data_IF_591685001771
#
_entry.id   IF_591685001771
#
_cell.length_a   1.000
_cell.length_b   1.000
_cell.length_c   1.000
_cell.angle_alpha   90.00
_cell.angle_beta   90.00
_cell.angle_gamma   90.00
#
_symmetry.space_group_name_H-M   'P 1'
#
loop_
_entity.id
_entity.type
_entity.pdbx_description
1 polymer ?
#
# COMPACT_ATOMS: atom_id res chain seq x y z
N UNK A 1 25.22 2.93 -38.12
CA UNK A 1 24.78 4.06 -36.52
C UNK A 1 25.99 4.77 -35.74
N UNK A 2 26.05 5.69 -35.74
CA UNK A 2 27.18 6.18 -34.79
C UNK A 2 27.35 5.20 -33.68
N UNK A 3 28.50 5.12 -32.93
CA UNK A 3 28.08 4.29 -31.86
C UNK A 3 29.28 5.13 -31.32
N UNK A 4 29.12 4.54 -29.55
CA UNK A 4 29.75 5.54 -28.45
C UNK A 4 30.70 4.48 -27.48
N UNK A 5 31.64 4.46 -27.45
CA UNK A 5 32.29 4.16 -26.26
C UNK A 5 32.24 4.71 -24.65
N UNK A 6 31.90 3.87 -23.76
CA UNK A 6 31.72 3.94 -22.50
C UNK A 6 31.62 5.53 -22.01
N UNK A 7 33.02 6.19 -22.03
CA UNK A 7 33.55 6.91 -22.05
C UNK A 7 32.54 8.48 -22.67
N UNK A 8 32.45 7.91 -23.99
CA UNK A 8 31.83 8.92 -25.19
C UNK A 8 30.37 9.08 -24.59
N UNK A 9 30.04 8.30 -24.02
CA UNK A 9 28.38 8.13 -23.00
C UNK A 9 28.24 8.97 -22.14
N UNK A 10 28.89 8.37 -21.27
CA UNK A 10 29.15 8.78 -20.06
C UNK A 10 29.24 10.52 -20.39
N UNK A 11 29.89 11.18 -20.60
CA UNK A 11 29.78 12.64 -21.26
C UNK A 11 29.03 13.00 -21.58
N UNK A 12 28.26 12.65 -22.34
CA UNK A 12 26.79 12.75 -23.57
C UNK A 12 25.56 12.64 -22.74
N UNK A 13 25.92 12.10 -21.46
CA UNK A 13 24.23 11.45 -21.24
C UNK A 13 25.02 12.24 -19.55
N UNK A 14 25.79 12.40 -19.07
CA UNK A 14 26.23 12.62 -17.73
C UNK A 14 26.25 11.85 -16.71
N UNK A 15 25.60 10.59 -16.82
CA UNK A 15 25.52 9.33 -16.19
C UNK A 15 26.95 8.56 -15.95
N UNK A 16 27.90 8.43 -15.00
CA UNK A 16 28.86 8.00 -14.46
C UNK A 16 28.98 6.79 -14.90
N UNK A 17 30.51 6.60 -15.14
CA UNK A 17 31.29 5.30 -15.92
C UNK A 17 30.36 3.92 -15.07
N UNK A 18 30.68 4.15 -13.61
CA UNK A 18 30.25 3.17 -13.18
C UNK A 18 28.97 3.32 -13.23
N UNK A 19 27.82 3.93 -13.06
CA UNK A 19 26.32 3.83 -13.03
C UNK A 19 26.47 2.91 -14.45
N UNK A 20 26.52 3.23 -15.87
CA UNK A 20 26.52 2.54 -17.10
C UNK A 20 27.51 1.00 -16.54
N UNK A 21 28.33 0.49 -16.11
CA UNK A 21 28.73 -0.54 -15.91
C UNK A 21 27.72 -1.23 -15.26
N UNK A 22 27.51 -0.42 -13.83
CA UNK A 22 25.96 -0.97 -13.05
C UNK A 22 24.91 -1.72 -13.81
N UNK A 23 24.40 -0.81 -14.53
CA UNK A 23 22.74 -0.61 -15.87
C UNK A 23 23.28 -2.08 -16.09
N UNK A 24 24.40 -2.28 -16.56
CA UNK A 24 24.78 -3.42 -17.75
C UNK A 24 24.66 -4.38 -16.96
N UNK A 25 25.00 -4.69 -15.89
CA UNK A 25 25.44 -5.69 -14.26
C UNK A 25 24.08 -6.48 -14.03
N UNK A 26 22.96 -5.54 -14.10
CA UNK A 26 21.71 -6.00 -13.82
C UNK A 26 20.83 -5.71 -14.90
N UNK A 27 21.25 -5.88 -16.29
CA UNK A 27 20.48 -6.44 -17.34
C UNK A 27 19.52 -4.77 -17.97
N UNK A 28 19.88 -4.18 -17.50
CA UNK A 28 18.71 -2.48 -16.99
C UNK A 28 19.21 -1.76 -18.66
N UNK A 29 20.64 -1.59 -19.02
CA UNK A 29 21.10 -1.34 -20.37
C UNK A 29 21.88 -1.81 -21.10
N UNK A 30 21.79 -3.00 -21.54
CA UNK A 30 22.42 -4.12 -22.49
C UNK A 30 23.39 -3.50 -24.15
N UNK A 31 24.25 -3.06 -23.72
CA UNK A 31 25.34 -2.34 -25.01
C UNK A 31 25.68 -3.54 -25.81
N UNK A 32 26.39 -3.79 -27.41
CA UNK A 32 26.88 -4.38 -27.77
C UNK A 32 28.42 -4.70 -26.82
N UNK A 33 28.83 -5.82 -27.12
CA UNK A 33 30.19 -6.03 -27.09
C UNK A 33 31.38 -5.48 -28.49
N UNK A 34 32.26 -4.80 -28.54
CA UNK A 34 32.91 -4.99 -29.22
C UNK A 34 33.83 -6.52 -29.60
N UNK A 35 33.57 -7.08 -30.85
CA UNK A 35 34.41 -8.02 -30.82
C UNK A 35 35.93 -8.80 -31.14
N UNK A 36 36.32 -7.55 -30.89
CA UNK A 36 37.91 -7.61 -30.96
C UNK A 36 38.73 -7.38 -29.88
N UNK A 37 37.97 -5.95 -29.16
CA UNK A 37 38.66 -5.52 -28.23
C UNK A 37 37.52 -6.63 -26.52
N UNK A 38 37.03 -6.67 -27.18
CA UNK A 38 35.93 -6.54 -26.05
C UNK A 38 34.68 -5.71 -24.87
N UNK A 39 35.40 -4.61 -25.42
CA UNK A 39 34.69 -2.98 -24.86
C UNK A 39 33.70 -3.03 -25.49
N UNK A 40 32.75 -1.90 -24.53
CA UNK A 40 31.19 -1.84 -24.77
C UNK A 40 30.97 -0.86 -26.00
N UNK A 41 30.09 -0.99 -26.23
CA UNK A 41 29.91 -0.24 -27.16
C UNK A 41 28.33 0.21 -27.37
N UNK A 42 27.89 1.48 -27.38
CA UNK A 42 26.59 1.91 -27.57
C UNK A 42 26.25 2.88 -28.62
N UNK A 43 24.96 2.34 -28.52
CA UNK A 43 24.09 3.23 -30.09
C UNK A 43 23.22 4.41 -30.00
N UNK A 44 22.89 5.28 -30.30
CA UNK A 44 21.78 6.13 -30.50
C UNK A 44 20.73 5.33 -29.77
N UNK A 45 20.34 4.44 -29.73
CA UNK A 45 18.82 3.30 -29.46
C UNK A 45 19.17 3.24 -27.71
N UNK A 46 20.58 3.00 -27.62
CA UNK A 46 21.42 3.11 -26.29
C UNK A 46 21.27 4.07 -25.48
N UNK A 47 21.21 5.15 -26.24
CA UNK A 47 21.35 6.74 -25.43
C UNK A 47 19.54 7.08 -25.41
N UNK A 48 18.66 6.47 -25.96
CA UNK A 48 16.69 6.90 -25.87
C UNK A 48 16.78 6.14 -24.79
N UNK A 49 17.41 4.54 -25.08
CA UNK A 49 17.08 4.23 -23.69
C UNK A 49 17.62 4.49 -22.24
N UNK A 50 18.81 4.92 -22.22
CA UNK A 50 19.49 5.79 -20.63
C UNK A 50 18.40 6.98 -20.50
N UNK A 51 18.13 7.61 -21.48
CA UNK A 51 17.28 8.78 -21.14
C UNK A 51 16.02 8.44 -20.63
N UNK A 52 15.32 7.30 -20.86
CA UNK A 52 14.23 6.52 -20.45
C UNK A 52 14.29 6.24 -19.07
N UNK A 53 15.68 5.22 -18.60
CA UNK A 53 15.94 4.79 -17.45
C UNK A 53 15.93 5.95 -16.56
N UNK A 54 17.03 7.36 -16.85
CA UNK A 54 16.92 8.51 -15.77
C UNK A 54 15.27 9.25 -15.62
N UNK A 55 14.55 9.41 -17.03
CA UNK A 55 13.13 9.86 -16.33
C UNK A 55 12.58 9.21 -15.23
N UNK A 56 12.29 7.84 -16.01
CA UNK A 56 11.81 7.02 -14.95
C UNK A 56 12.55 6.64 -13.37
N UNK A 57 13.97 7.06 -13.41
CA UNK A 57 14.34 7.23 -12.12
C UNK A 57 14.52 8.56 -11.05
N UNK A 58 14.13 9.62 -12.49
CA UNK A 58 13.50 11.02 -11.47
C UNK A 58 12.60 11.00 -10.94
N UNK A 59 11.48 10.28 -11.91
CA UNK A 59 10.45 10.05 -11.27
C UNK A 59 10.14 9.66 -9.65
N UNK A 60 10.95 8.48 -9.13
CA UNK A 60 11.30 7.91 -7.98
C UNK A 60 11.09 6.46 -7.73
N UNK A 61 11.08 5.81 -9.17
CA UNK A 61 11.26 4.26 -9.81
C UNK A 61 12.66 3.65 -8.75
N UNK A 62 12.56 2.65 -8.28
CA UNK A 62 13.19 1.50 -7.72
C UNK A 62 14.55 1.05 -9.27
N UNK A 63 15.17 0.60 -9.44
CA UNK A 63 15.74 0.19 -10.42
C UNK A 63 15.49 -0.85 -11.17
N UNK A 64 14.70 -1.63 -9.88
CA UNK A 64 13.91 -3.15 -9.93
C UNK A 64 12.42 -3.15 -10.53
N UNK A 65 11.58 -2.02 -10.36
CA UNK A 65 10.86 -1.41 -10.61
C UNK A 65 10.91 -1.29 -12.51
N UNK A 66 11.84 -0.61 -12.58
CA UNK A 66 12.37 0.42 -13.48
C UNK A 66 12.77 -1.29 -14.43
N UNK A 67 13.66 -1.88 -14.35
CA UNK A 67 13.72 -3.35 -14.84
C UNK A 67 12.41 -4.05 -15.75
N UNK A 68 11.90 -4.41 -14.61
CA UNK A 68 10.69 -4.98 -14.70
C UNK A 68 9.72 -4.15 -16.08
N UNK A 69 9.33 -3.08 -15.57
CA UNK A 69 9.12 -2.49 -16.74
C UNK A 69 9.63 -2.35 -18.37
N UNK A 70 10.65 -1.99 -18.31
CA UNK A 70 11.68 -2.39 -19.31
C UNK A 70 11.67 -4.10 -20.25
N UNK A 71 11.38 -4.67 -19.24
CA UNK A 71 11.41 -6.41 -19.75
C UNK A 71 10.44 -6.99 -19.75
N UNK A 72 8.87 -6.30 -19.62
CA UNK A 72 7.36 -6.78 -20.16
C UNK A 72 7.36 -7.00 -21.62
N UNK A 73 6.90 -7.59 -22.24
CA UNK A 73 6.57 -8.36 -23.52
C UNK A 73 5.69 -6.87 -24.33
N UNK A 74 5.03 -5.59 -23.62
CA UNK A 74 4.36 -4.77 -24.42
C UNK A 74 5.58 -3.70 -24.26
N UNK A 75 6.79 -4.35 -23.89
CA UNK A 75 8.29 -2.73 -24.12
C UNK A 75 7.92 -3.02 -25.78
N UNK A 76 6.87 -2.15 -26.40
CA UNK A 76 7.53 -1.52 -28.01
C UNK A 76 6.43 -0.06 -27.53
N UNK A 77 6.03 0.15 -26.26
CA UNK A 77 5.45 1.40 -26.37
C UNK A 77 5.58 2.51 -26.46
N UNK A 78 4.79 3.23 -27.23
CA UNK A 78 5.65 4.85 -27.93
C UNK A 78 5.96 5.39 -26.98
N UNK A 79 6.65 6.84 -27.53
CA UNK A 79 7.22 7.60 -26.19
C UNK A 79 6.42 8.53 -25.48
N UNK A 80 5.04 8.56 -26.33
CA UNK A 80 3.70 9.13 -25.85
C UNK A 80 3.29 8.07 -25.23
N UNK A 81 3.10 6.76 -24.85
CA UNK A 81 2.88 5.91 -24.11
C UNK A 81 3.45 5.66 -22.32
N UNK A 82 5.30 5.47 -23.09
CA UNK A 82 5.59 5.74 -21.54
C UNK A 82 5.87 7.03 -20.75
N UNK A 83 5.75 8.40 -21.77
CA UNK A 83 5.30 9.43 -21.10
C UNK A 83 3.73 9.65 -19.98
N UNK A 84 3.02 8.85 -20.56
CA UNK A 84 1.68 8.77 -19.79
C UNK A 84 1.98 8.22 -18.48
N UNK A 85 2.17 6.43 -18.84
CA UNK A 85 2.63 6.04 -17.62
C UNK A 85 3.19 6.66 -16.39
N UNK A 86 4.62 7.75 -16.61
CA UNK A 86 5.55 8.19 -16.17
C UNK A 86 4.52 9.43 -15.57
N UNK A 87 3.64 10.08 -16.00
CA UNK A 87 2.59 11.05 -15.53
C UNK A 87 1.80 10.55 -14.22
N UNK A 88 1.26 9.24 -14.71
CA UNK A 88 0.18 8.54 -13.66
C UNK A 88 0.92 8.06 -12.46
N UNK A 89 2.42 7.59 -12.78
CA UNK A 89 3.56 7.31 -11.68
C UNK A 89 3.68 8.41 -10.45
N UNK A 90 3.77 9.66 -11.00
CA UNK A 90 4.12 10.86 -10.17
C UNK A 90 2.51 11.30 -9.71
N UNK A 91 1.50 10.75 -10.08
CA UNK A 91 -0.02 11.73 -9.74
C UNK A 91 -0.47 10.52 -8.68
N UNK A 92 0.01 9.13 -8.59
CA UNK A 92 -0.29 8.28 -7.81
C UNK A 92 0.79 9.14 -6.55
N UNK A 93 2.35 9.20 -7.05
CA UNK A 93 3.27 9.34 -6.11
C UNK A 93 2.51 10.97 -4.67
N UNK A 94 2.46 11.61 -5.86
CA UNK A 94 1.45 13.20 -5.58
C UNK A 94 0.45 12.83 -4.62
N UNK A 95 -0.63 12.25 -4.68
CA UNK A 95 -1.49 11.51 -3.93
C UNK A 95 -0.88 11.04 -2.12
N UNK A 96 -0.24 9.76 -2.45
CA UNK A 96 0.15 9.32 -1.37
C UNK A 96 0.83 10.65 -0.49
N UNK A 97 1.99 11.44 -1.19
CA UNK A 97 2.69 12.45 -0.38
C UNK A 97 1.50 13.56 0.12
N UNK A 98 0.53 13.61 0.05
CA UNK A 98 -0.86 14.34 -0.13
C UNK A 98 -1.56 13.47 1.09
N UNK A 99 -1.45 12.28 1.42
CA UNK A 99 -1.72 11.80 2.43
C UNK A 99 -1.15 11.57 3.49
N UNK A 100 0.33 11.30 2.78
CA UNK A 100 1.25 11.40 4.23
C UNK A 100 1.07 13.18 4.75
N UNK A 101 0.81 13.75 4.34
CA UNK A 101 0.67 15.25 4.85
C UNK A 101 -0.31 15.74 5.71
N UNK A 102 -2.01 14.95 5.07
CA UNK A 102 -2.72 15.17 6.12
C UNK A 102 -2.84 14.22 7.40
N UNK A 103 -1.88 12.95 7.25
CA UNK A 103 -1.84 12.20 8.53
C UNK A 103 -1.27 12.66 9.45
N UNK A 104 -0.46 13.78 9.17
CA UNK A 104 0.76 14.80 9.79
C UNK A 104 -0.14 15.73 10.44
N UNK A 105 -0.60 16.54 9.53
CA UNK A 105 -1.52 18.19 10.25
C UNK A 105 -2.77 16.89 10.99
N UNK A 106 -3.18 16.30 10.54
CA UNK A 106 -4.08 15.74 12.31
C UNK A 106 -3.40 15.15 13.28
N UNK A 107 -2.38 14.55 13.44
CA UNK A 107 -1.68 14.16 14.17
C UNK A 107 -1.07 15.87 15.15
N UNK A 108 -1.13 16.74 13.97
CA UNK A 108 -0.37 18.26 14.72
C UNK A 108 -1.86 18.60 15.26
N UNK A 109 -3.21 18.61 14.85
CA UNK A 109 -4.40 18.89 15.45
C UNK A 109 -4.49 17.98 16.48
N UNK A 110 -4.51 16.92 17.23
CA UNK A 110 -4.19 15.83 18.22
C UNK A 110 -3.58 16.73 19.15
N UNK A 111 -2.17 16.71 18.63
CA UNK A 111 -1.47 17.27 19.40
C UNK A 111 -1.40 18.83 20.27
N UNK A 112 -2.15 19.62 19.54
CA UNK A 112 -2.96 20.90 19.98
C UNK A 112 -3.91 20.57 20.90
N UNK A 113 -4.65 19.42 20.68
CA UNK A 113 -6.20 19.63 21.38
C UNK A 113 -5.56 18.49 22.67
N UNK A 114 -5.15 17.50 22.43
CA UNK A 114 -4.39 17.11 23.55
C UNK A 114 -3.53 16.78 24.50
N UNK A 115 -2.31 17.69 24.17
CA UNK A 115 -1.24 17.75 24.80
C UNK A 115 -0.22 16.61 24.24
N UNK A 116 -0.78 15.69 24.06
CA UNK A 116 0.13 14.12 24.01
C UNK A 116 -0.43 13.61 22.53
N UNK A 117 0.63 12.59 22.01
CA UNK A 117 -0.08 11.86 20.81
C UNK A 117 1.13 10.63 21.04
N UNK A 118 0.20 9.35 21.19
CA UNK A 118 0.98 8.24 20.69
C UNK A 118 1.60 8.13 19.59
N UNK A 119 2.84 8.18 19.76
CA UNK A 119 4.29 8.13 18.66
C UNK A 119 4.08 7.30 17.98
N UNK A 120 3.50 6.04 18.24
CA UNK A 120 3.06 4.49 17.52
C UNK A 120 1.62 4.61 16.70
N UNK A 121 0.75 5.30 17.15
CA UNK A 121 -0.21 5.82 16.42
C UNK A 121 0.07 6.72 14.94
N UNK A 122 1.26 7.28 15.05
CA UNK A 122 1.49 8.35 14.06
C UNK A 122 2.43 7.52 13.49
N UNK A 123 3.06 6.52 13.72
CA UNK A 123 4.47 5.97 12.73
C UNK A 123 3.79 4.94 12.15
N UNK A 124 2.17 4.10 12.65
CA UNK A 124 1.59 3.45 12.61
C UNK A 124 1.16 4.03 11.13
N UNK A 125 0.10 5.08 11.15
CA UNK A 125 -0.35 5.89 10.02
C UNK A 125 0.36 6.46 9.19
N UNK A 126 1.98 6.75 9.24
CA UNK A 126 2.42 6.97 8.27
C UNK A 126 3.03 6.27 7.23
N UNK A 127 3.74 4.95 8.13
CA UNK A 127 4.15 3.56 7.71
C UNK A 127 3.29 2.96 6.70
N UNK A 128 1.82 3.01 6.73
CA UNK A 128 0.78 2.36 5.96
C UNK A 128 0.57 3.07 4.93
N UNK A 129 0.10 4.19 4.95
CA UNK A 129 0.37 5.32 3.81
C UNK A 129 2.10 5.03 2.98
N UNK A 130 2.76 5.14 3.26
CA UNK A 130 3.84 4.98 2.63
C UNK A 130 3.95 3.70 2.09
N UNK A 131 3.77 2.57 2.65
CA UNK A 131 3.59 1.44 1.88
C UNK A 131 2.66 0.44 1.55
N UNK A 132 1.28 1.50 0.53
CA UNK A 132 0.56 1.32 -0.04
C UNK A 132 0.42 0.58 -0.67
N UNK A 133 1.28 0.70 -1.70
CA UNK A 133 1.51 -0.03 -2.89
C UNK A 133 2.58 -1.18 -3.00
N UNK A 134 2.97 -1.56 -1.66
CA UNK A 134 3.53 -3.06 -1.08
C UNK A 134 2.38 -3.50 -0.73
N UNK A 135 1.41 -3.14 0.12
CA UNK A 135 0.56 -3.58 0.79
C UNK A 135 -0.64 -4.50 -0.62
N UNK A 136 -0.77 -3.20 -1.63
CA UNK A 136 -1.59 -3.84 -2.28
C UNK A 136 -1.01 -5.27 -3.19
N UNK A 137 0.41 -5.14 -3.47
CA UNK A 137 1.26 -6.17 -3.80
C UNK A 137 1.17 -7.25 -3.18
N UNK A 138 1.35 -7.45 -1.81
CA UNK A 138 1.41 -8.23 -1.27
C UNK A 138 -0.30 -9.00 -1.14
N UNK A 139 -1.46 -8.22 -0.71
CA UNK A 139 -2.88 -8.42 -1.24
C UNK A 139 -3.19 -9.44 -2.41
N UNK A 140 -2.77 -9.57 -4.05
CA UNK A 140 -2.78 -9.86 -5.08
C UNK A 140 -2.11 -10.96 -5.11
N UNK A 141 -1.76 -11.41 -4.35
CA UNK A 141 -1.27 -12.98 -4.40
C UNK A 141 -1.73 -13.54 -3.83
N UNK A 142 -2.90 -13.18 -2.83
CA UNK A 142 -4.42 -13.95 -1.83
C UNK A 142 -5.64 -13.45 -2.63
N UNK A 143 -5.65 -12.37 -2.69
CA UNK A 143 -7.06 -11.70 -3.85
C UNK A 143 -6.87 -11.45 -4.85
N UNK A 144 -8.38 -11.54 -5.39
CA UNK A 144 -8.22 -11.24 -7.11
C UNK A 144 -8.03 -9.81 -7.13
N UNK A 145 -7.55 -9.21 -8.27
CA UNK A 145 -7.35 -7.76 -8.59
C UNK A 145 -8.10 -6.46 -8.22
N UNK A 146 -9.88 -7.28 -8.49
CA UNK A 146 -10.98 -6.40 -8.04
C UNK A 146 -11.53 -6.62 -6.73
N UNK A 147 -10.80 -7.38 -5.81
CA UNK A 147 -10.94 -7.14 -4.49
C UNK A 147 -9.94 -6.29 -4.17
N UNK A 148 -8.95 -6.32 -4.42
CA UNK A 148 -7.56 -5.31 -4.34
C UNK A 148 -8.43 -3.99 -4.46
N UNK A 149 -8.76 -3.68 -5.82
CA UNK A 149 -8.80 -2.18 -6.05
C UNK A 149 -10.21 -1.84 -5.29
N UNK A 150 -11.33 -2.88 -5.04
CA UNK A 150 -12.25 -2.30 -3.95
C UNK A 150 -11.90 -1.68 -2.83
N UNK A 151 -10.90 -2.63 -2.04
CA UNK A 151 -10.11 -1.68 -0.55
C UNK A 151 -9.52 -0.65 -0.98
N UNK A 152 -8.63 -0.23 -2.32
CA UNK A 152 -7.98 0.70 -2.12
C UNK A 152 -7.89 1.67 -3.14
N UNK A 153 -8.99 1.29 -4.70
CA UNK A 153 -9.57 2.32 -4.93
C UNK A 153 -10.56 2.66 -5.03
N UNK A 154 -11.26 2.67 -4.41
CA UNK A 154 -12.65 2.75 -3.72
C UNK A 154 -13.18 4.37 -3.53
N UNK A 155 -13.29 5.20 -4.50
CA UNK A 155 -14.14 6.74 -4.45
C UNK A 155 -14.62 7.05 -3.28
N UNK A 156 -15.49 6.55 -2.45
CA UNK A 156 -16.24 7.10 -1.62
C UNK A 156 -15.23 6.97 -0.01
N UNK A 157 -13.93 5.95 -0.16
CA UNK A 157 -13.12 5.66 0.97
C UNK A 157 -12.23 6.76 1.06
N UNK A 158 -11.96 7.38 -0.16
CA UNK A 158 -11.09 8.31 -0.38
C UNK A 158 -11.56 9.79 -0.27
N UNK A 159 -13.05 9.87 -0.55
CA UNK A 159 -13.71 11.07 0.53
C UNK A 159 -13.74 11.18 1.88
N UNK A 160 -14.03 10.23 2.38
CA UNK A 160 -14.00 9.90 3.97
C UNK A 160 -12.48 9.49 4.85
N UNK A 161 -12.08 9.89 3.75
CA UNK A 161 -10.16 9.24 4.32
C UNK A 161 -10.05 10.38 5.67
N UNK A 162 -10.26 11.22 6.03
CA UNK A 162 -9.63 12.03 7.29
C UNK A 162 -11.34 11.67 8.18
N UNK A 163 -12.25 10.87 8.04
CA UNK A 163 -13.25 10.45 8.74
C UNK A 163 -12.43 8.98 9.52
N UNK A 164 -12.04 8.02 8.22
CA UNK A 164 -11.16 7.03 8.69
C UNK A 164 -10.08 7.12 9.61
N UNK A 165 -9.02 8.26 8.97
CA UNK A 165 -7.89 8.25 9.72
C UNK A 165 -8.48 8.49 11.76
N UNK A 166 -9.49 9.52 11.97
CA UNK A 166 -10.04 9.95 13.20
C UNK A 166 -10.63 8.77 13.57
N UNK A 167 -11.49 7.70 13.15
CA UNK A 167 -12.17 6.39 13.31
C UNK A 167 -11.03 5.93 13.71
N UNK A 168 -10.11 5.89 13.08
CA UNK A 168 -8.82 4.57 13.37
C UNK A 168 -8.37 5.08 14.82
N UNK A 169 -7.58 6.25 14.70
CA UNK A 169 -7.38 7.10 15.81
C UNK A 169 -8.50 6.84 17.33
N UNK A 170 -9.31 6.74 17.24
CA UNK A 170 -10.13 7.00 17.83
C UNK A 170 -10.20 5.28 18.20
N UNK A 171 -10.33 4.09 17.63
CA UNK A 171 -10.03 3.16 18.28
C UNK A 171 -8.80 2.77 18.67
N UNK A 172 -7.92 3.41 18.54
CA UNK A 172 -6.34 3.15 18.87
C UNK A 172 -6.68 3.24 20.42
N UNK A 173 -7.45 4.80 20.63
CA UNK A 173 -7.43 5.06 22.32
C UNK A 173 -8.36 4.18 22.96
N UNK A 174 -9.64 3.93 22.47
CA UNK A 174 -10.18 2.93 23.33
C UNK A 174 -9.66 1.46 23.09
N UNK A 175 -8.80 1.15 22.49
CA UNK A 175 -8.23 0.39 22.40
C UNK A 175 -7.12 0.03 23.60
N UNK A 176 -6.41 1.39 24.31
CA UNK A 176 -5.83 1.38 25.00
C UNK A 176 -6.31 1.98 26.57
N UNK A 177 -7.48 2.54 26.65
CA UNK A 177 -8.49 2.40 27.51
C UNK A 177 -9.40 0.95 27.99
N UNK A 178 -9.83 0.28 27.57
CA UNK A 178 -10.41 -0.93 27.27
C UNK A 178 -9.42 -2.22 27.71
N UNK A 179 -8.18 -1.99 27.54
CA UNK A 179 -7.09 -3.43 27.65
C UNK A 179 -7.47 -3.80 28.79
N UNK A 180 -7.61 -5.21 28.69
CA UNK A 180 -7.83 -6.11 30.50
C UNK A 180 -9.35 -6.18 30.83
N UNK A 181 -10.00 -5.28 30.37
CA UNK A 181 -11.67 -5.63 30.40
C UNK A 181 -11.94 -7.22 29.61
N UNK A 182 -12.80 -7.83 29.95
CA UNK A 182 -13.36 -9.24 29.44
C UNK A 182 -14.05 -8.49 28.35
N UNK A 183 -14.16 -9.40 27.30
CA UNK A 183 -14.05 -9.48 25.90
C UNK A 183 -15.76 -9.05 25.80
N UNK A 184 -16.76 -9.34 26.61
CA UNK A 184 -17.81 -8.80 26.75
C UNK A 184 -18.58 -8.18 27.32
N UNK A 185 -17.73 -7.41 27.97
CA UNK A 185 -17.62 -6.06 28.70
C UNK A 185 -18.18 -4.72 27.56
N UNK A 186 -19.65 -4.70 27.69
CA UNK A 186 -20.14 -3.58 26.68
C UNK A 186 -19.68 -2.32 25.95
N UNK A 187 -18.41 -1.70 26.63
CA UNK A 187 -18.02 -1.06 25.73
C UNK A 187 -16.42 -1.40 24.98
N UNK A 188 -16.28 -2.59 25.32
CA UNK A 188 -15.30 -3.21 24.56
C UNK A 188 -16.10 -4.01 23.21
N UNK A 189 -17.26 -3.98 23.53
CA UNK A 189 -18.14 -4.81 22.20
C UNK A 189 -18.74 -3.65 21.48
N UNK A 190 -18.77 -2.45 22.20
CA UNK A 190 -19.25 -1.33 21.05
C UNK A 190 -18.31 -0.58 20.33
N UNK A 191 -16.80 -0.45 21.19
CA UNK A 191 -15.93 -0.60 20.09
C UNK A 191 -15.40 -1.26 18.96
N UNK A 192 -15.41 -2.65 19.46
CA UNK A 192 -15.46 -3.77 18.49
C UNK A 192 -16.08 -3.14 16.85
N UNK A 193 -17.88 -3.42 17.40
CA UNK A 193 -18.77 -3.06 16.11
C UNK A 193 -18.66 -1.59 15.67
N UNK A 194 -18.19 -0.81 16.38
CA UNK A 194 -17.65 0.74 15.55
C UNK A 194 -16.81 1.01 14.83
N UNK A 195 -15.39 -0.10 15.38
CA UNK A 195 -14.27 -0.16 14.41
C UNK A 195 -14.43 -1.66 13.02
N UNK A 196 -15.72 -2.41 13.36
CA UNK A 196 -15.87 -3.28 12.00
C UNK A 196 -16.82 -2.41 11.17
N UNK A 197 -17.87 -1.92 11.44
CA UNK A 197 -18.92 -0.67 10.92
C UNK A 197 -18.02 0.40 10.35
N UNK A 198 -17.05 0.80 10.68
CA UNK A 198 -16.54 2.01 10.12
C UNK A 198 -15.80 1.41 9.23
N UNK A 199 -14.65 0.35 9.53
CA UNK A 199 -13.81 -0.69 8.31
C UNK A 199 -14.43 -0.92 6.95
N UNK A 200 -15.20 -1.76 7.50
CA UNK A 200 -16.28 -2.64 6.08
C UNK A 200 -17.48 -2.11 6.11
N UNK A 201 -18.24 -1.12 6.93
CA UNK A 201 -19.46 -0.76 6.43
C UNK A 201 -19.40 -0.15 4.83
N UNK A 202 -18.23 0.36 4.33
CA UNK A 202 -18.20 1.33 2.79
C UNK A 202 -17.38 0.12 2.07
N UNK A 203 -17.07 -1.21 2.42
CA UNK A 203 -17.56 -2.03 1.23
C UNK A 203 -18.16 -3.09 0.63
N UNK A 204 -18.71 -3.41 -0.31
CA UNK A 204 -19.53 -4.34 -0.81
C UNK A 204 -19.46 -5.40 0.00
N UNK A 205 -20.53 -6.31 -0.05
CA UNK A 205 -21.12 -7.23 0.69
C UNK A 205 -19.89 -8.50 0.20
N UNK A 206 -19.85 -8.93 -1.23
CA UNK A 206 -18.72 -9.38 -1.67
C UNK A 206 -17.50 -9.15 -0.99
N UNK A 207 -17.22 -8.60 -1.53
CA UNK A 207 -15.70 -7.76 -1.20
C UNK A 207 -15.49 -7.95 0.30
N UNK A 208 -16.47 -8.30 1.59
CA UNK A 208 -16.07 -8.74 2.55
C UNK A 208 -16.55 -10.03 2.63
N UNK A 209 -17.39 -10.62 2.35
CA UNK A 209 -17.41 -12.07 2.06
C UNK A 209 -15.77 -12.58 1.22
N UNK A 210 -15.14 -12.10 0.78
CA UNK A 210 -13.70 -12.40 0.19
C UNK A 210 -13.03 -12.31 1.57
N UNK A 211 -12.95 -11.24 1.36
CA UNK A 211 -11.60 -10.78 3.27
C UNK A 211 -12.14 -11.99 4.04
N UNK A 212 -13.40 -12.39 4.57
CA UNK A 212 -13.41 -12.74 5.26
C UNK A 212 -12.99 -14.34 5.08
N UNK A 213 -13.27 -14.86 4.09
CA UNK A 213 -12.84 -16.12 3.48
C UNK A 213 -11.64 -16.40 3.33
N UNK A 214 -10.87 -15.38 3.12
CA UNK A 214 -9.33 -15.30 3.27
C UNK A 214 -9.21 -15.11 4.57
N UNK A 215 -9.40 -14.64 5.92
CA UNK A 215 -9.60 -14.30 7.25
C UNK A 215 -9.65 -16.25 7.84
N UNK A 216 -10.81 -16.73 7.51
CA UNK A 216 -11.18 -17.92 7.89
C UNK A 216 -10.35 -19.20 6.90
N UNK A 217 -10.18 -18.88 5.92
CA UNK A 217 -9.36 -20.21 5.08
C UNK A 217 -7.90 -19.99 5.23
N UNK A 218 -6.94 -18.93 5.39
CA UNK A 218 -5.97 -19.19 4.83
C UNK A 218 -4.83 -18.75 6.34
N UNK A 219 -5.14 -18.86 7.70
CA UNK A 219 -4.68 -18.75 8.33
C UNK A 219 -4.26 -17.43 8.91
N UNK A 220 -4.75 -16.38 9.16
CA UNK A 220 -4.63 -14.66 9.31
C UNK A 220 -2.86 -14.93 10.11
N UNK A 221 -2.95 -15.98 11.10
CA UNK A 221 -1.83 -16.73 11.88
C UNK A 221 -0.69 -17.54 10.88
N UNK A 222 -0.99 -17.67 9.56
CA UNK A 222 0.20 -18.26 8.61
C UNK A 222 1.47 -17.28 8.64
N UNK A 223 2.57 -17.64 9.13
CA UNK A 223 3.46 -17.45 9.39
C UNK A 223 4.47 -16.83 8.16
N UNK A 224 3.93 -16.79 7.06
CA UNK A 224 4.99 -16.78 5.92
C UNK A 224 4.49 -15.04 5.61
N UNK A 225 2.81 -14.65 6.08
CA UNK A 225 2.32 -13.27 5.15
C UNK A 225 2.17 -12.48 6.28
N UNK A 226 2.00 -12.72 7.97
CA UNK A 226 1.83 -11.71 8.84
C UNK A 226 3.29 -10.92 9.40
N UNK A 227 4.34 -11.56 9.15
CA UNK A 227 5.65 -11.04 9.06
C UNK A 227 5.59 -9.29 8.21
N UNK A 228 5.64 -10.20 7.20
CA UNK A 228 5.25 -8.89 6.04
C UNK A 228 4.24 -7.86 6.29
N UNK A 229 3.76 -8.51 6.10
CA UNK A 229 1.81 -7.20 6.41
C UNK A 229 2.58 -6.62 7.78
N UNK A 230 2.55 -6.96 9.07
CA UNK A 230 3.22 -6.40 10.33
C UNK A 230 3.79 -5.23 9.87
N UNK A 231 5.03 -5.24 9.22
CA UNK A 231 5.86 -4.32 8.87
C UNK A 231 5.34 -3.37 7.85
N UNK A 232 4.83 -3.88 7.11
CA UNK A 232 3.80 -2.53 5.84
C UNK A 232 3.05 -2.03 6.57
N UNK A 233 2.32 -2.38 7.73
CA UNK A 233 0.98 -1.84 8.44
C UNK A 233 1.25 -2.23 10.21
N UNK A 234 2.32 -1.70 10.72
CA UNK A 234 2.64 -1.91 11.71
C UNK A 234 2.01 -1.56 12.73
N UNK A 235 1.45 -1.97 13.96
CA UNK A 235 0.06 -2.07 14.69
C UNK A 235 0.12 -0.95 15.61
N UNK A 236 -0.29 0.27 16.63
CA UNK A 236 0.44 1.05 17.23
C UNK A 236 0.14 0.19 18.74
N UNK A 237 0.00 -0.92 19.18
CA UNK A 237 -0.32 -1.37 20.37
C UNK A 237 0.95 -2.49 20.51
N UNK A 238 1.02 -2.49 21.90
CA UNK A 238 2.17 -3.84 22.61
C UNK A 238 1.63 -5.19 22.06
N UNK A 239 2.31 -6.07 22.67
CA UNK A 239 2.20 -7.50 22.13
C UNK A 239 0.99 -7.94 22.98
N UNK A 240 1.08 -7.54 24.37
CA UNK A 240 -0.20 -8.07 25.32
C UNK A 240 -1.42 -7.44 24.58
N UNK A 241 -1.46 -6.30 24.61
CA UNK A 241 -2.90 -5.46 23.46
C UNK A 241 -3.40 -5.91 22.27
N UNK A 242 -2.13 -6.33 21.89
CA UNK A 242 -2.45 -7.16 20.31
C UNK A 242 -3.20 -8.51 20.72
N UNK A 243 -2.79 -9.32 22.01
CA UNK A 243 -3.13 -10.32 22.14
C UNK A 243 -4.43 -10.56 22.55
N UNK A 244 -4.84 -9.49 23.33
CA UNK A 244 -6.10 -9.14 24.46
C UNK A 244 -7.11 -8.63 23.08
N UNK A 245 -6.63 -7.88 22.44
CA UNK A 245 -7.65 -7.36 20.92
C UNK A 245 -8.07 -8.72 20.05
N UNK A 246 -7.06 -9.33 19.55
CA UNK A 246 -7.35 -10.42 19.04
C UNK A 246 -8.60 -11.55 19.64
N UNK A 247 -7.98 -11.66 20.33
CA UNK A 247 -9.27 -12.73 21.48
C UNK A 247 -10.66 -11.99 21.46
N UNK A 248 -10.58 -10.59 21.55
CA UNK A 248 -11.60 -10.19 21.80
C UNK A 248 -12.64 -9.74 20.86
N UNK A 249 -12.23 -9.92 19.70
CA UNK A 249 -12.55 -9.53 18.32
C UNK A 249 -13.07 -11.42 18.38
N UNK A 250 -12.28 -12.38 18.34
CA UNK A 250 -12.19 -13.64 17.78
C UNK A 250 -13.85 -14.35 18.84
N UNK A 251 -14.05 -13.50 19.92
CA UNK A 251 -15.17 -13.55 20.78
C UNK A 251 -16.35 -12.90 20.43
N UNK A 252 -16.53 -11.87 19.71
CA UNK A 252 -17.03 -11.15 19.48
C UNK A 252 -17.90 -11.75 17.99
N UNK A 253 -16.68 -12.18 16.85
CA UNK A 253 -17.24 -12.73 15.70
C UNK A 253 -18.35 -13.98 16.12
N UNK A 254 -17.53 -14.66 17.28
CA UNK A 254 -18.11 -16.05 17.28
C UNK A 254 -19.35 -15.91 18.14
N UNK A 255 -19.64 -14.61 18.73
CA UNK A 255 -21.19 -14.38 19.28
C UNK A 255 -22.16 -14.19 18.16
N UNK A 256 -21.79 -13.04 17.37
CA UNK A 256 -22.05 -13.04 16.20
C UNK A 256 -22.93 -14.07 15.10
N UNK A 257 -22.04 -15.48 15.04
CA UNK A 257 -22.32 -16.44 14.65
C UNK A 257 -23.52 -17.25 15.01
N UNK A 258 -23.31 -17.17 16.43
CA UNK A 258 -24.34 -17.59 17.70
C UNK A 258 -25.90 -17.31 17.76
N UNK A 259 -25.76 -16.08 17.58
CA UNK A 259 -26.95 -15.17 17.39
C UNK A 259 -27.39 -15.13 15.69
N UNK A 260 -27.19 -15.57 15.10
CA UNK A 260 -27.47 -15.86 13.62
C UNK A 260 -27.86 -14.31 13.38
N UNK A 261 -26.88 -13.74 13.38
CA UNK A 261 -26.82 -12.71 12.77
C UNK A 261 -25.86 -12.17 11.89
N UNK A 262 -26.11 -12.56 10.45
CA UNK A 262 -24.68 -12.71 9.40
C UNK A 262 -24.32 -11.33 9.41
N UNK A 263 -23.39 -11.24 9.11
CA UNK A 263 -22.83 -9.53 8.75
C UNK A 263 -23.42 -9.44 7.11
N UNK A 264 -24.18 -10.31 6.93
CA UNK A 264 -24.91 -10.37 5.47
C UNK A 264 -26.45 -9.36 5.85
N UNK A 265 -27.13 -9.45 6.86
CA UNK A 265 -28.26 -8.77 7.07
C UNK A 265 -28.15 -7.44 7.62
N UNK A 266 -27.26 -7.03 8.55
CA UNK A 266 -26.83 -5.75 9.14
C UNK A 266 -26.51 -4.47 8.06
N UNK A 267 -26.36 -4.92 6.56
CA UNK A 267 -26.24 -3.80 5.75
C UNK A 267 -27.95 -3.78 5.09
N UNK A 268 -28.35 -4.86 4.70
CA UNK A 268 -30.02 -4.31 4.53
C UNK A 268 -30.93 -3.57 5.10
N UNK A 269 -30.65 -3.76 6.73
CA UNK A 269 -31.37 -2.98 7.04
C UNK A 269 -31.79 -1.25 7.52
N UNK A 270 -30.38 -0.61 6.65
CA UNK A 270 -30.19 0.85 6.39
C UNK A 270 -30.59 0.93 5.39
N UNK A 271 -30.65 0.58 3.75
CA UNK A 271 -31.33 0.83 2.83
C UNK A 271 -32.78 1.11 2.88
N UNK A 272 -33.68 0.84 3.52
CA UNK A 272 -35.50 1.26 3.88
C UNK A 272 -35.25 2.37 4.33
N UNK A 273 -34.52 3.20 4.65
CA UNK A 273 -34.75 4.72 5.43
C UNK A 273 -34.40 5.61 4.58
N UNK A 274 -34.21 5.91 3.19
CA UNK A 274 -34.38 6.94 2.65
C UNK A 274 -35.34 6.91 1.49
N UNK A 275 -36.58 6.70 1.75
CA UNK A 275 -37.47 7.20 1.17
C UNK A 275 -38.54 7.58 1.82
N UNK A 276 -38.58 8.68 2.06
CA UNK A 276 -39.85 9.65 1.69
C UNK A 276 -39.18 11.34 2.25
#
# INVERSE_FOLDING_TARGET
>A
METYSIGEIAKKTGVSIRTLRYYDEIGLLQPTKDPSSGHRIYTEEDILQLHKIMSLKFIGLSLEEIRQYIHQPTYDLTLKETLMLEKNMLEQKRRQLERSIQAIEYAITLLEEEGEIDSLLLMSLIRSIQTEDDQKRLMTHYLDQETVDAIFHNEELKQKENEMIKSYAQFVKQVHELYGLPADHPDVQHMIETFLRSTFGLLSLETVEKITELLNQNQWDSFEWKEEWDVLSPLPFSKEETQWLEQAMDDYMQRLEHMGIDMKESKEGENSGYEK
#
